data_IF_530373974406
#
_entry.id   IF_530373974406
#
_cell.length_a   1.000
_cell.length_b   1.000
_cell.length_c   1.000
_cell.angle_alpha   90.00
_cell.angle_beta   90.00
_cell.angle_gamma   90.00
#
_symmetry.space_group_name_H-M   'P 1'
#
loop_
_entity.id
_entity.type
_entity.pdbx_description
1 polymer ?
#
# COMPACT_ATOMS: atom_id res chain seq x y z
N UNK A 1 -9.42 -2.99 -4.13
CA UNK A 1 -8.18 -2.18 -4.17
C UNK A 1 -6.93 -3.34 -4.44
N UNK A 2 -6.29 -3.48 -5.24
CA UNK A 2 -4.80 -4.48 -5.86
C UNK A 2 -3.58 -3.57 -5.80
N UNK A 3 -2.52 -3.76 -4.65
CA UNK A 3 -1.09 -3.45 -4.56
C UNK A 3 -0.21 -3.71 -5.78
N UNK A 4 0.32 -2.92 -6.33
CA UNK A 4 1.08 -3.20 -7.47
C UNK A 4 2.55 -3.30 -7.20
N UNK A 5 3.01 -2.33 -6.51
CA UNK A 5 4.30 -1.71 -6.03
C UNK A 5 4.25 -1.59 -4.51
N UNK A 6 4.97 -2.06 -3.70
CA UNK A 6 5.74 -1.01 -2.64
C UNK A 6 6.74 -0.53 -2.37
N UNK A 7 7.76 0.38 -1.90
CA UNK A 7 8.91 0.42 -2.04
C UNK A 7 9.07 1.19 -0.78
N UNK A 8 9.89 0.80 0.34
CA UNK A 8 9.86 1.69 1.58
C UNK A 8 11.25 1.94 2.14
N UNK A 9 12.49 2.30 1.59
CA UNK A 9 13.51 2.94 2.08
C UNK A 9 13.89 2.61 3.38
N UNK A 10 13.71 3.29 4.21
CA UNK A 10 13.69 2.93 5.25
C UNK A 10 12.52 3.30 6.66
N UNK A 11 12.13 1.91 7.16
CA UNK A 11 10.67 2.31 7.83
C UNK A 11 11.30 1.36 9.34
N UNK A 12 11.63 1.37 10.37
CA UNK A 12 11.60 0.66 11.80
C UNK A 12 13.01 -0.03 11.60
N UNK A 13 12.55 -1.36 11.09
CA UNK A 13 13.93 -2.26 10.41
C UNK A 13 13.29 -2.73 9.28
N UNK A 14 12.65 -2.41 8.72
CA UNK A 14 12.53 -2.17 6.73
C UNK A 14 13.71 -1.42 6.20
N UNK A 15 14.62 -2.27 5.66
CA UNK A 15 16.03 -1.44 4.70
C UNK A 15 15.78 -2.24 3.72
N UNK A 16 15.50 -0.50 2.65
CA UNK A 16 15.69 -0.54 1.05
C UNK A 16 14.05 -2.21 0.78
N UNK A 17 13.14 -2.09 1.30
CA UNK A 17 12.27 -2.80 1.11
C UNK A 17 11.43 -2.60 -0.86
N UNK A 18 11.71 -3.65 -1.03
CA UNK A 18 10.61 -3.60 -2.54
C UNK A 18 9.93 -4.62 -2.70
N UNK A 19 8.50 -4.81 -3.21
CA UNK A 19 7.48 -5.80 -2.91
C UNK A 19 7.06 -5.28 -4.47
N UNK A 20 6.92 -6.32 -5.37
CA UNK A 20 5.92 -6.17 -6.43
C UNK A 20 5.00 -7.23 -6.18
N UNK A 21 3.75 -6.88 -6.06
CA UNK A 21 2.59 -7.50 -6.29
C UNK A 21 2.02 -8.36 -7.56
N UNK A 22 1.73 -9.40 -7.91
CA UNK A 22 1.19 -10.07 -9.01
C UNK A 22 -0.72 -9.75 -8.79
N UNK A 23 -0.54 -9.28 -9.66
CA UNK A 23 -2.65 -9.10 -9.37
C UNK A 23 -3.47 -10.16 -10.12
N UNK A 24 -2.60 -11.10 -10.89
CA UNK A 24 -3.44 -12.85 -11.77
C UNK A 24 -2.53 -13.46 -11.69
N UNK A 25 -3.09 -14.83 -11.07
CA UNK A 25 -2.48 -16.08 -10.86
C UNK A 25 -1.64 -16.43 -12.91
N UNK A 26 -0.71 -16.65 -12.56
CA UNK A 26 -0.23 -17.23 -13.85
C UNK A 26 -0.63 -18.71 -14.12
N UNK A 27 -1.00 -18.85 -15.45
CA UNK A 27 -1.59 -20.17 -15.97
C UNK A 27 -0.02 -21.14 -16.25
N UNK A 28 -0.78 -22.41 -15.65
CA UNK A 28 -0.22 -23.47 -15.69
C UNK A 28 0.51 -23.85 -16.93
N UNK A 29 1.32 -23.61 -17.71
CA UNK A 29 1.92 -23.93 -18.55
C UNK A 29 1.45 -25.81 -19.04
N UNK A 30 0.39 -26.13 -20.11
CA UNK A 30 0.37 -27.09 -20.53
C UNK A 30 -1.20 -27.45 -20.42
N UNK A 31 -2.12 -27.10 -19.72
CA UNK A 31 -3.53 -26.91 -19.72
C UNK A 31 -3.84 -25.90 -20.63
N UNK A 32 -4.67 -26.30 -21.35
CA UNK A 32 -5.53 -25.40 -22.55
C UNK A 32 -6.91 -25.31 -21.93
N UNK A 33 -7.10 -24.41 -21.19
CA UNK A 33 -8.08 -23.86 -20.18
C UNK A 33 -8.13 -22.26 -20.96
N UNK A 34 -9.16 -21.90 -21.77
CA UNK A 34 -9.42 -21.02 -21.85
C UNK A 34 -10.25 -20.56 -20.60
N UNK A 35 -9.73 -20.56 -19.54
CA UNK A 35 -10.06 -19.48 -18.67
C UNK A 35 -9.42 -18.64 -18.38
N UNK A 36 -10.14 -17.29 -17.70
CA UNK A 36 -10.03 -16.09 -17.87
C UNK A 36 -8.89 -15.81 -16.32
N UNK A 37 -8.17 -15.10 -16.46
CA UNK A 37 -7.23 -14.71 -15.86
C UNK A 37 -7.18 -14.98 -14.34
N UNK A 38 -6.97 -15.64 -13.58
CA UNK A 38 -8.04 -15.46 -12.21
C UNK A 38 -7.28 -14.48 -11.18
N UNK A 39 -7.71 -13.39 -10.93
CA UNK A 39 -7.35 -12.60 -9.76
C UNK A 39 -6.82 -12.55 -8.50
N UNK A 40 -5.99 -12.48 -7.88
CA UNK A 40 -5.51 -12.18 -6.98
C UNK A 40 -6.14 -11.60 -5.73
N UNK A 41 -6.58 -12.01 -5.03
CA UNK A 41 -7.62 -11.56 -3.89
C UNK A 41 -6.87 -11.22 -2.43
N UNK A 42 -5.71 -12.16 -2.50
CA UNK A 42 -5.57 -11.92 -1.02
C UNK A 42 -3.95 -12.62 -1.01
N UNK A 43 -2.63 -11.87 -0.40
CA UNK A 43 -1.58 -12.22 0.08
C UNK A 43 -1.46 -12.42 1.65
N UNK A 44 -0.44 -13.62 1.32
CA UNK A 44 0.15 -13.93 2.40
C UNK A 44 1.99 -13.48 2.72
N UNK A 45 1.86 -12.80 3.95
CA UNK A 45 3.46 -12.76 4.14
C UNK A 45 3.98 -13.33 5.34
N UNK A 46 4.40 -14.35 5.27
CA UNK A 46 4.95 -15.70 6.32
C UNK A 46 6.43 -14.81 6.69
N UNK A 47 6.96 -15.39 8.11
CA UNK A 47 8.38 -15.65 8.27
C UNK A 47 8.31 -15.60 9.92
N UNK A 48 9.87 -15.91 10.61
CA UNK A 48 9.68 -15.82 11.83
C UNK A 48 9.46 -14.32 13.05
N UNK A 49 9.18 -15.08 13.89
CA UNK A 49 8.71 -13.62 14.60
C UNK A 49 10.14 -12.49 14.69
N UNK A 50 9.90 -11.34 14.76
CA UNK A 50 10.94 -9.78 14.84
C UNK A 50 11.30 -9.75 13.73
N UNK A 51 10.86 -10.65 12.22
CA UNK A 51 11.33 -10.17 10.99
C UNK A 51 10.52 -8.78 10.22
N UNK A 52 10.07 -8.17 11.02
CA UNK A 52 9.47 -7.08 10.64
C UNK A 52 8.25 -7.01 9.95
N UNK A 53 7.57 -8.37 9.70
CA UNK A 53 6.05 -8.41 9.43
C UNK A 53 5.56 -7.39 10.04
N UNK A 54 5.31 -6.93 11.21
CA UNK A 54 4.69 -6.30 11.75
C UNK A 54 5.08 -4.78 11.23
N UNK A 55 6.05 -3.81 11.21
CA UNK A 55 6.20 -3.46 10.89
C UNK A 55 6.44 -2.52 9.44
N UNK A 56 6.13 -3.91 8.28
CA UNK A 56 5.31 -3.27 7.41
C UNK A 56 4.01 -3.17 7.11
N UNK A 57 2.65 -4.14 8.12
CA UNK A 57 1.83 -3.71 8.40
C UNK A 57 1.80 -2.00 8.98
N UNK A 58 2.36 -1.91 10.12
CA UNK A 58 2.59 -0.50 10.79
C UNK A 58 2.58 0.47 9.34
N UNK A 59 3.75 -0.06 8.69
CA UNK A 59 3.76 1.18 7.74
C UNK A 59 2.62 1.86 6.10
N UNK A 60 1.89 0.40 6.30
CA UNK A 60 0.93 0.07 5.52
C UNK A 60 0.17 1.31 5.98
N UNK A 61 -0.54 0.55 7.15
CA UNK A 61 -1.50 1.94 8.42
C UNK A 61 -1.21 3.10 8.21
N UNK A 62 0.00 3.48 8.38
CA UNK A 62 0.70 4.94 8.80
C UNK A 62 0.32 5.11 7.37
N UNK A 63 1.06 4.97 5.98
CA UNK A 63 0.67 6.08 5.10
C UNK A 63 -0.69 6.00 4.38
N UNK A 64 -1.76 5.03 4.63
CA UNK A 64 -3.19 5.15 4.08
C UNK A 64 -3.61 6.33 5.05
N UNK A 65 -3.28 5.82 6.28
CA UNK A 65 -3.92 7.21 7.40
C UNK A 65 -3.68 8.38 6.84
N UNK A 66 -2.40 8.52 6.61
CA UNK A 66 -1.40 9.83 6.27
C UNK A 66 -2.15 10.71 5.17
N UNK A 67 -2.19 9.87 4.14
CA UNK A 67 -3.26 10.42 2.55
C UNK A 67 -4.52 10.50 3.16
N UNK A 68 -4.83 9.50 4.29
CA UNK A 68 -6.92 10.11 4.33
C UNK A 68 -7.11 11.44 5.10
N UNK A 69 -6.04 11.26 5.69
CA UNK A 69 -6.29 12.18 7.05
C UNK A 69 -5.80 13.74 6.36
N UNK A 70 -5.12 13.53 5.58
CA UNK A 70 -4.38 15.01 4.81
C UNK A 70 -3.31 15.34 4.97
N UNK A 71 -2.37 14.66 5.76
CA UNK A 71 -1.44 14.99 6.51
C UNK A 71 -0.30 15.19 6.02
N UNK A 72 1.39 15.27 6.59
CA UNK A 72 2.33 15.12 6.37
C UNK A 72 2.98 13.67 6.25
N UNK A 73 3.82 13.37 5.06
CA UNK A 73 4.13 11.71 5.02
C UNK A 73 5.36 11.77 6.12
N UNK A 74 4.90 10.40 6.71
CA UNK A 74 5.84 10.21 8.42
C UNK A 74 7.26 9.89 7.84
N UNK A 75 7.24 9.16 6.81
CA UNK A 75 8.50 8.35 6.27
C UNK A 75 8.67 8.18 4.31
N UNK A 76 9.64 7.96 3.73
CA UNK A 76 9.59 8.34 2.52
C UNK A 76 9.27 6.49 2.28
N UNK A 77 8.16 6.76 0.94
CA UNK A 77 7.91 5.53 0.72
C UNK A 77 7.67 5.92 -1.34
N UNK A 78 7.47 4.72 -1.64
CA UNK A 78 6.39 4.31 -3.47
C UNK A 78 5.33 3.65 -2.94
N UNK A 79 3.84 4.07 -3.29
CA UNK A 79 2.77 2.95 -3.33
C UNK A 79 2.64 3.28 -4.36
N UNK A 80 2.03 1.87 -4.85
CA UNK A 80 1.16 1.61 -6.39
C UNK A 80 0.31 0.96 -6.37
N UNK A 81 -1.26 1.04 -6.62
CA UNK A 81 -2.41 0.20 -6.30
C UNK A 81 -3.26 0.71 -7.38
N UNK A 82 -3.67 -0.51 -8.09
CA UNK A 82 -4.99 0.01 -8.78
C UNK A 82 -6.40 -0.29 -8.34
N UNK A 83 -7.39 0.67 -8.43
CA UNK A 83 -8.66 1.22 -7.50
C UNK A 83 -9.81 1.63 -8.44
N UNK A 84 -10.98 0.97 -8.32
CA UNK A 84 -11.99 0.85 -9.29
C UNK A 84 -11.92 1.34 -10.89
N UNK A 85 -10.42 0.73 -11.27
CA UNK A 85 -10.17 0.96 -12.74
C UNK A 85 -9.30 1.86 -12.41
N UNK A 86 -8.47 2.52 -12.06
CA UNK A 86 -7.52 3.98 -11.64
C UNK A 86 -6.40 3.00 -10.98
N UNK A 87 -5.32 3.75 -11.81
CA UNK A 87 -3.96 3.28 -11.36
C UNK A 87 -3.65 4.78 -10.51
N UNK A 88 -3.23 4.79 -9.09
CA UNK A 88 -2.75 5.18 -8.23
C UNK A 88 -1.44 5.18 -7.72
N UNK A 89 -0.48 6.13 -8.41
CA UNK A 89 0.76 5.83 -7.24
C UNK A 89 1.02 7.22 -6.42
N UNK A 90 1.65 6.82 -4.99
CA UNK A 90 2.18 7.79 -4.30
C UNK A 90 3.37 7.67 -3.77
N UNK A 91 4.11 8.91 -3.74
CA UNK A 91 5.54 9.02 -4.00
C UNK A 91 6.15 9.90 -2.30
N UNK A 92 6.50 9.53 -1.23
CA UNK A 92 6.96 10.43 -0.42
C UNK A 92 8.51 10.52 -0.69
N UNK A 93 9.46 11.28 -0.40
CA UNK A 93 10.37 12.04 -0.43
C UNK A 93 10.31 12.98 0.55
N UNK A 94 10.62 12.58 2.13
CA UNK A 94 10.50 13.52 3.15
C UNK A 94 11.31 15.00 3.34
N UNK A 95 12.81 14.26 2.39
CA UNK A 95 13.93 15.75 2.06
C UNK A 95 13.73 16.50 1.16
N UNK A 96 12.55 16.29 0.29
CA UNK A 96 12.03 17.23 -0.45
C UNK A 96 10.88 18.03 -0.36
N UNK A 97 9.57 17.40 0.05
CA UNK A 97 8.39 17.69 0.53
C UNK A 97 7.66 17.03 1.82
N UNK A 98 6.76 17.65 2.20
CA UNK A 98 5.68 17.40 3.07
C UNK A 98 4.70 16.53 2.73
N UNK A 99 4.13 16.84 1.64
CA UNK A 99 3.05 16.05 0.96
C UNK A 99 3.66 14.92 -0.18
N UNK A 100 3.28 13.79 -0.28
CA UNK A 100 3.53 13.07 -1.13
C UNK A 100 3.06 13.51 -2.70
N UNK A 101 3.90 13.27 -3.40
CA UNK A 101 3.55 13.76 -5.05
C UNK A 101 2.93 12.23 -4.92
N UNK A 102 1.43 13.14 -6.52
CA UNK A 102 0.35 11.86 -6.60
C UNK A 102 0.44 11.56 -8.00
N UNK A 103 0.15 10.59 -8.69
CA UNK A 103 -0.34 10.46 -9.83
C UNK A 103 -1.51 9.50 -9.82
N UNK A 104 -2.81 9.90 -10.46
CA UNK A 104 -3.58 9.00 -11.63
C UNK A 104 -3.57 8.96 -12.29
N UNK A 105 -3.79 7.45 -12.73
CA UNK A 105 -3.82 7.18 -14.47
C UNK A 105 -2.70 8.15 -15.17
N UNK A 106 -1.33 8.56 -14.44
CA UNK A 106 -0.53 9.08 -15.35
C UNK A 106 -0.02 10.00 -15.08
N UNK A 107 -1.22 11.19 -14.97
CA UNK A 107 -1.31 12.46 -14.39
C UNK A 107 -1.13 12.56 -12.80
N UNK A 108 -0.32 13.83 -12.97
CA UNK A 108 0.08 14.92 -11.92
C UNK A 108 -0.84 15.16 -11.14
N UNK A 109 -1.05 15.03 -9.87
CA UNK A 109 -2.58 15.49 -9.03
C UNK A 109 -2.02 15.97 -7.81
N UNK A 110 -2.32 16.06 -6.91
CA UNK A 110 -2.34 16.61 -5.49
C UNK A 110 -2.91 15.21 -4.30
N UNK A 111 -2.05 15.55 -3.09
CA UNK A 111 -3.06 14.74 -1.94
C UNK A 111 -4.18 14.70 -1.97
N UNK A 112 -4.59 16.42 -1.67
CA UNK A 112 -5.56 16.83 -1.57
C UNK A 112 -7.13 16.49 -2.58
N UNK A 113 -6.40 16.27 -3.97
CA UNK A 113 -7.44 15.60 -4.74
C UNK A 113 -7.51 14.07 -4.64
N UNK A 114 -6.93 13.52 -4.19
CA UNK A 114 -7.54 11.59 -3.50
C UNK A 114 -8.09 12.05 -2.05
N UNK A 115 -7.79 12.83 -1.86
CA UNK A 115 -9.03 12.97 -0.03
C UNK A 115 -10.55 13.78 -0.93
N UNK A 116 -10.52 14.81 -1.67
CA UNK A 116 -11.51 14.94 -2.11
C UNK A 116 -12.27 14.43 -2.96
N UNK A 117 -11.57 12.97 -3.69
CA UNK A 117 -11.98 12.28 -4.55
C UNK A 117 -12.18 10.64 -3.70
N UNK A 118 -12.44 10.67 -2.62
CA UNK A 118 -11.79 9.59 -1.59
C UNK A 118 -12.66 8.15 -2.32
N UNK A 119 -13.57 8.68 -2.26
CA UNK A 119 -14.85 7.32 -3.21
C UNK A 119 -14.34 7.00 -4.15
N UNK A 120 -13.54 7.43 -4.92
CA UNK A 120 -12.80 7.01 -6.60
C UNK A 120 -11.49 6.58 -6.45
N UNK A 121 -10.54 7.15 -5.50
CA UNK A 121 -9.06 6.85 -5.48
C UNK A 121 -8.57 6.16 -4.05
N UNK A 122 -9.11 6.30 -2.94
CA UNK A 122 -8.72 5.63 -1.95
C UNK A 122 -10.08 4.46 -1.67
N UNK A 123 -9.18 3.44 -0.78
CA UNK A 123 -10.10 2.45 -0.46
C UNK A 123 -10.95 2.81 0.69
N UNK A 124 -12.31 2.74 0.74
CA UNK A 124 -13.60 2.90 1.45
C UNK A 124 -13.11 2.88 2.95
N UNK A 125 -12.45 1.65 3.11
CA UNK A 125 -11.68 1.01 4.68
C UNK A 125 -10.64 0.46 4.22
N UNK A 126 -9.64 0.61 5.64
CA UNK A 126 -8.55 -0.10 6.17
C UNK A 126 -8.92 -0.77 7.29
N UNK A 127 -9.04 -1.99 7.52
CA UNK A 127 -8.68 -3.11 8.98
C UNK A 127 -7.79 -3.80 8.75
N UNK A 128 -7.13 -3.68 10.11
CA UNK A 128 -5.96 -4.32 10.38
C UNK A 128 -6.65 -5.21 11.82
N UNK A 129 -6.62 -6.59 11.66
CA UNK A 129 -6.41 -7.23 12.65
C UNK A 129 -5.40 -7.89 13.17
N UNK A 130 -4.90 -7.57 14.35
CA UNK A 130 -3.72 -8.25 15.09
C UNK A 130 -3.74 -9.39 16.06
N UNK A 131 -3.74 -10.35 16.11
CA UNK A 131 -3.66 -11.40 17.36
C UNK A 131 -2.52 -11.10 17.75
N UNK A 132 -2.99 -10.64 19.67
CA UNK A 132 -1.94 -10.18 20.68
C UNK A 132 -1.90 -8.53 21.28
N UNK A 133 -0.91 -8.79 22.24
CA UNK A 133 -0.85 -7.24 22.74
C UNK A 133 -0.09 -6.33 21.73
N UNK A 134 -0.17 -5.58 21.16
CA UNK A 134 0.79 -4.64 20.94
C UNK A 134 -0.30 -3.01 20.51
N UNK A 135 0.25 -2.66 21.60
CA UNK A 135 -0.54 -1.08 22.06
C UNK A 135 0.29 -0.04 20.95
N UNK A 136 1.14 -0.46 20.33
CA UNK A 136 2.09 0.37 19.46
C UNK A 136 1.11 0.65 18.11
N UNK A 137 0.28 -0.69 17.73
CA UNK A 137 -0.30 -0.96 16.66
C UNK A 137 -1.47 -0.13 16.94
N UNK A 138 -2.32 -0.51 17.85
CA UNK A 138 -3.76 0.46 18.67
C UNK A 138 -3.38 1.89 18.16
N UNK A 139 -2.25 2.46 18.76
CA UNK A 139 -1.58 3.71 18.43
C UNK A 139 -2.13 4.03 17.23
N UNK A 140 -1.73 3.17 16.11
CA UNK A 140 -2.04 3.91 14.79
C UNK A 140 -3.40 4.24 14.49
N UNK A 141 -4.57 3.63 15.20
CA UNK A 141 -5.91 4.11 14.34
C UNK A 141 -6.83 4.61 15.68
N UNK A 142 -5.72 5.58 16.40
CA UNK A 142 -6.36 7.26 16.85
C UNK A 142 -6.13 8.66 16.66
#
# INVERSE_FOLDING_TARGET
MQLRTLVIPHFRNLRHLKMTFATELEQVAGIATSELAKRIRSHALIGQNGTGKSNLIEALITLFRDVDLDQEAAFDYTLEYEIRGHIVRIEADTAKQKRPYVWVDGKSESQGFLVKHARVYLPSHVFAYYSGKNERIESLFR
#
